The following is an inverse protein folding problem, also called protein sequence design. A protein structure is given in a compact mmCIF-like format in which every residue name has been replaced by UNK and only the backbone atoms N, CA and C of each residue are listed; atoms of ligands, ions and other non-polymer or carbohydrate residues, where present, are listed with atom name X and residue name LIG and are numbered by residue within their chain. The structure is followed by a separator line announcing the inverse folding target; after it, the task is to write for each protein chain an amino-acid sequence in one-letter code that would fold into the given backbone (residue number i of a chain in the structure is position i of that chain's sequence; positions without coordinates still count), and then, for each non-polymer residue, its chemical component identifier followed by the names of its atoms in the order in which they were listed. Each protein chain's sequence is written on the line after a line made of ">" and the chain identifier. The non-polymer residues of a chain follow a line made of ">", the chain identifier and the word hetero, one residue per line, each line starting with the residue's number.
data_IF_135188248926
#
_entry.id   IF_135188248926
#
_cell.length_a   1.000
_cell.length_b   1.000
_cell.length_c   1.000
_cell.angle_alpha   90.00
_cell.angle_beta   90.00
_cell.angle_gamma   90.00
#
_symmetry.space_group_name_H-M   'P 1'
#
loop_
_entity.id
_entity.type
_entity.pdbx_description
1 polymer ?
#
# COMPACT_ATOMS: atom_id res chain seq x y z
N UNK A 1 6.58 -25.35 20.01
CA UNK A 1 5.89 -25.71 19.06
C UNK A 1 5.48 -23.94 18.53
N UNK A 2 6.18 -23.39 17.55
CA UNK A 2 5.80 -22.36 16.94
C UNK A 2 4.51 -22.03 17.18
N UNK A 3 4.31 -20.75 17.16
CA UNK A 3 2.95 -19.81 17.23
C UNK A 3 2.41 -20.15 16.05
N UNK A 4 1.04 -20.43 15.69
CA UNK A 4 0.44 -20.29 14.22
C UNK A 4 -0.80 -18.96 14.43
N UNK A 5 -0.52 -18.15 13.91
CA UNK A 5 -0.83 -17.23 13.31
C UNK A 5 -2.52 -17.51 12.87
N UNK A 6 -3.26 -16.81 13.31
CA UNK A 6 -4.57 -16.77 12.50
C UNK A 6 -5.14 -15.91 12.17
N UNK A 7 -5.39 -15.84 11.17
CA UNK A 7 -5.87 -14.61 9.67
C UNK A 7 -7.36 -14.71 9.71
N UNK A 8 -7.89 -13.46 9.74
CA UNK A 8 -8.90 -13.39 9.00
C UNK A 8 -9.23 -12.49 8.17
N UNK A 9 -9.75 -12.81 7.34
CA UNK A 9 -10.15 -11.65 5.86
C UNK A 9 -11.67 -11.10 6.24
N UNK A 10 -11.54 -9.64 5.91
CA UNK A 10 -12.35 -9.03 6.11
C UNK A 10 -13.17 -8.55 4.67
N UNK A 11 -13.91 -8.46 3.72
CA UNK A 11 -14.25 -7.88 2.25
C UNK A 11 -13.59 -8.96 1.38
N UNK A 12 -14.83 -9.85 0.69
CA UNK A 12 -14.00 -11.04 -0.17
C UNK A 12 -14.69 -10.60 -1.54
N UNK A 13 -13.59 -9.76 -1.90
CA UNK A 13 -13.46 -9.56 -3.35
C UNK A 13 -12.27 -9.76 -3.76
N UNK A 14 -12.15 -9.35 -5.11
CA UNK A 14 -10.55 -10.32 -5.84
C UNK A 14 -9.70 -10.41 -5.06
N UNK A 15 -9.17 -9.22 -4.22
CA UNK A 15 -7.86 -8.98 -3.64
C UNK A 15 -8.17 -10.14 -2.60
N UNK A 16 -9.59 -10.49 -2.13
CA UNK A 16 -9.00 -11.71 -1.08
C UNK A 16 -9.05 -13.06 -1.39
N UNK A 17 -9.64 -13.49 -2.90
CA UNK A 17 -9.34 -14.35 -3.47
C UNK A 17 -7.75 -14.58 -3.62
N UNK A 18 -6.99 -13.48 -4.11
CA UNK A 18 -5.78 -13.25 -4.37
C UNK A 18 -5.17 -13.68 -3.17
N UNK A 19 -5.21 -13.16 -2.03
CA UNK A 19 -4.67 -13.49 -0.44
C UNK A 19 -4.66 -15.12 -0.18
N UNK A 20 -6.03 -15.50 -0.22
CA UNK A 20 -5.87 -17.28 0.44
C UNK A 20 -5.18 -17.68 -1.38
N UNK A 21 -5.26 -17.74 -2.47
CA UNK A 21 -4.68 -18.54 -3.05
C UNK A 21 -3.16 -18.09 -2.94
N UNK A 22 -2.39 -16.76 -2.79
CA UNK A 22 -0.65 -17.10 -2.84
C UNK A 22 -0.71 -17.08 -1.68
N UNK A 23 -1.51 -17.15 -0.34
CA UNK A 23 -0.94 -17.51 1.16
C UNK A 23 -0.37 -18.99 1.53
N UNK A 24 1.45 -18.56 1.72
CA UNK A 24 2.02 -19.72 1.58
C UNK A 24 2.81 -19.16 2.78
N UNK A 25 2.38 -19.52 4.00
CA UNK A 25 3.52 -19.13 5.65
C UNK A 25 3.45 -20.63 6.35
N UNK A 26 4.40 -21.14 6.84
CA UNK A 26 4.72 -21.80 7.67
C UNK A 26 3.74 -22.07 9.21
N UNK A 27 4.13 -20.56 9.51
CA UNK A 27 3.62 -20.51 11.24
C UNK A 27 2.39 -19.16 10.96
N UNK A 28 1.04 -19.96 9.97
CA UNK A 28 0.23 -18.95 9.49
C UNK A 28 -0.98 -19.94 8.87
N UNK A 29 -1.99 -19.76 9.56
CA UNK A 29 -3.48 -20.17 8.68
C UNK A 29 -4.35 -19.18 8.28
N UNK A 30 -5.27 -19.28 7.59
CA UNK A 30 -6.64 -18.42 7.58
C UNK A 30 -7.33 -19.12 8.10
N UNK A 31 -7.86 -18.25 8.83
CA UNK A 31 -8.82 -19.16 9.97
C UNK A 31 -10.33 -18.87 9.81
N UNK A 32 -10.35 -17.52 9.69
CA UNK A 32 -11.91 -16.72 9.43
C UNK A 32 -11.78 -15.98 7.96
N UNK A 33 -13.06 -15.98 7.84
CA UNK A 33 -13.64 -14.99 6.66
C UNK A 33 -15.30 -14.09 7.48
N UNK A 34 -15.15 -12.61 7.20
CA UNK A 34 -16.09 -12.03 7.15
C UNK A 34 -17.08 -10.80 6.07
N UNK A 35 -18.09 -11.26 5.61
CA UNK A 35 -19.17 -10.25 5.05
C UNK A 35 -20.12 -10.05 5.40
N UNK A 36 -20.89 -8.93 4.78
CA UNK A 36 -21.92 -8.23 5.09
C UNK A 36 -23.40 -9.45 4.55
N UNK A 37 -22.89 -10.13 3.66
CA UNK A 37 -23.46 -10.95 3.35
C UNK A 37 -23.14 -12.53 3.42
N UNK A 38 -24.22 -13.41 4.75
CA UNK A 38 -23.69 -14.67 5.32
C UNK A 38 -23.54 -16.00 3.94
N UNK A 39 -24.65 -15.49 3.31
CA UNK A 39 -24.56 -16.12 2.00
C UNK A 39 -22.73 -16.25 1.00
N UNK A 40 -22.33 -14.83 0.79
CA UNK A 40 -21.05 -14.66 0.42
C UNK A 40 -19.96 -15.57 1.16
N UNK A 41 -20.09 -14.94 2.73
CA UNK A 41 -18.80 -15.61 3.62
C UNK A 41 -18.74 -17.22 3.86
N UNK A 42 -20.07 -17.70 3.59
CA UNK A 42 -20.05 -19.32 3.84
C UNK A 42 -19.77 -19.79 2.36
N UNK A 43 -20.01 -18.77 1.12
CA UNK A 43 -19.68 -19.64 -0.22
C UNK A 43 -18.16 -19.55 -0.41
N UNK A 44 -17.75 -18.08 0.15
CA UNK A 44 -15.87 -18.23 0.14
C UNK A 44 -15.28 -18.95 1.13
N UNK A 45 -16.12 -19.11 2.20
CA UNK A 45 -15.19 -19.99 3.28
C UNK A 45 -15.45 -21.71 2.66
N UNK A 46 -16.51 -22.03 1.86
CA UNK A 46 -16.54 -23.34 1.90
C UNK A 46 -15.71 -23.70 -0.09
N UNK A 47 -15.40 -22.57 -0.80
CA UNK A 47 -14.41 -22.64 -2.07
C UNK A 47 -12.93 -22.71 -1.49
N UNK A 48 -12.54 -22.47 -0.20
CA UNK A 48 -11.59 -22.35 0.11
C UNK A 48 -10.67 -22.84 1.23
N UNK A 49 -12.06 -24.10 1.55
CA UNK A 49 -11.76 -24.70 3.26
C UNK A 49 -11.73 -23.70 4.31
N UNK A 50 -11.94 -22.93 4.62
CA UNK A 50 -11.61 -22.00 5.43
C UNK A 50 -12.84 -21.81 7.06
N UNK A 51 -12.24 -22.75 8.13
CA UNK A 51 -12.93 -22.96 9.30
C UNK A 51 -14.17 -21.78 9.62
N UNK A 52 -14.38 -20.99 9.82
CA UNK A 52 -15.26 -19.93 9.94
C UNK A 52 -16.28 -19.08 8.81
N UNK A 53 -16.63 -18.47 9.00
CA UNK A 53 -17.45 -17.81 8.15
C UNK A 53 -18.35 -16.85 9.00
N UNK A 54 -18.49 -15.49 8.54
CA UNK A 54 -18.98 -14.92 10.04
C UNK A 54 -19.94 -13.50 8.68
N UNK A 55 -20.92 -13.35 9.51
CA UNK A 55 -21.90 -11.95 8.73
C UNK A 55 -21.37 -10.64 9.10
N UNK A 56 -21.76 -10.85 10.57
CA UNK A 56 -20.88 -9.43 11.28
C UNK A 56 -19.41 -9.41 11.69
N UNK A 57 -18.91 -7.81 12.10
CA UNK A 57 -17.26 -7.60 12.02
C UNK A 57 -17.52 -8.14 13.22
N UNK A 58 -18.89 -7.55 14.15
CA UNK A 58 -18.35 -7.93 15.70
C UNK A 58 -18.33 -9.32 16.64
N UNK A 59 -18.91 -10.21 15.49
CA UNK A 59 -19.12 -11.75 15.75
C UNK A 59 -17.12 -12.06 15.64
N UNK A 60 -16.71 -11.90 14.29
CA UNK A 60 -15.46 -12.33 13.79
C UNK A 60 -14.43 -11.63 15.00
N UNK A 61 -14.78 -10.16 15.55
CA UNK A 61 -13.17 -9.81 16.04
C UNK A 61 -13.64 -10.57 17.63
N UNK A 62 -14.95 -11.01 18.28
CA UNK A 62 -14.99 -11.38 19.24
C UNK A 62 -13.97 -12.86 19.67
N UNK A 63 -13.82 -13.04 18.57
CA UNK A 63 -13.33 -14.47 18.60
C UNK A 63 -12.21 -14.50 18.53
N UNK A 64 -11.77 -15.07 19.85
CA UNK A 64 -10.33 -15.15 20.91
C UNK A 64 -9.05 -15.98 19.71
N UNK A 65 -9.32 -17.10 18.73
CA UNK A 65 -8.71 -17.30 17.99
C UNK A 65 -8.18 -16.42 16.53
N UNK A 66 -8.63 -15.52 16.76
CA UNK A 66 -8.02 -14.21 15.76
C UNK A 66 -7.10 -13.56 15.86
N UNK A 67 -6.11 -13.96 15.23
CA UNK A 67 -5.13 -12.79 15.56
C UNK A 67 -4.41 -11.38 14.96
N UNK A 68 -5.20 -11.78 13.30
CA UNK A 68 -4.46 -10.88 12.32
C UNK A 68 -5.89 -10.48 11.85
N UNK A 69 -5.76 -9.40 11.31
CA UNK A 69 -7.37 -9.12 10.84
C UNK A 69 -6.73 -8.60 9.36
N UNK A 70 -6.79 -9.11 8.02
CA UNK A 70 -6.76 -8.82 7.13
C UNK A 70 -7.82 -7.62 5.83
N UNK A 71 -7.64 -6.59 6.23
CA UNK A 71 -8.87 -5.52 5.73
C UNK A 71 -8.69 -5.46 3.79
N UNK A 72 -9.52 -6.34 3.29
CA UNK A 72 -9.70 -6.22 2.06
C UNK A 72 -11.40 -5.49 1.73
N UNK A 73 -11.83 -4.38 2.72
CA UNK A 73 -13.06 -3.75 2.33
C UNK A 73 -12.60 -2.51 1.25
N UNK A 74 -13.71 -1.87 0.40
CA UNK A 74 -13.45 -1.01 -0.63
C UNK A 74 -12.78 0.43 0.15
N UNK A 75 -11.91 1.38 -0.23
CA UNK A 75 -11.32 2.40 0.62
C UNK A 75 -11.66 3.26 1.21
N UNK A 76 -13.43 3.71 1.35
CA UNK A 76 -13.61 4.21 2.33
C UNK A 76 -14.57 3.42 3.23
N UNK A 77 -14.28 2.00 3.71
CA UNK A 77 -14.47 1.36 4.14
C UNK A 77 -13.53 0.76 5.59
N UNK A 78 -12.26 1.09 5.02
CA UNK A 78 -11.11 0.63 5.68
C UNK A 78 -10.99 0.90 7.04
N UNK A 79 -11.23 2.09 7.27
CA UNK A 79 -11.00 3.19 8.67
C UNK A 79 -12.21 1.80 9.67
N UNK A 80 -13.16 1.87 9.31
CA UNK A 80 -14.62 1.18 9.66
C UNK A 80 -14.50 -0.36 10.25
N UNK A 81 -13.41 -0.51 9.40
CA UNK A 81 -12.72 -2.21 9.62
C UNK A 81 -11.83 -1.57 10.93
N UNK A 82 -10.43 -0.97 10.96
CA UNK A 82 -9.20 -1.06 11.29
C UNK A 82 -9.37 -0.94 12.85
N UNK A 83 -10.58 0.26 13.02
CA UNK A 83 -10.73 0.74 13.83
C UNK A 83 -11.22 -0.22 15.02
N UNK A 84 -12.31 -1.00 15.00
CA UNK A 84 -12.84 -1.67 16.11
C UNK A 84 -11.84 -2.99 15.97
N UNK A 85 -11.23 -3.38 15.03
CA UNK A 85 -10.49 -4.54 14.91
C UNK A 85 -9.05 -4.72 15.97
N UNK A 86 -8.53 -2.85 15.68
CA UNK A 86 -7.70 -2.78 16.61
C UNK A 86 -8.16 -2.67 18.26
N UNK A 87 -9.21 -1.98 18.39
CA UNK A 87 -9.37 -1.93 19.65
C UNK A 87 -10.56 -3.53 20.86
N UNK A 88 -10.53 -4.36 19.39
CA UNK A 88 -10.90 -5.48 19.62
C UNK A 88 -9.33 -6.41 20.24
N UNK A 89 -8.50 -6.24 20.11
CA UNK A 89 -7.30 -6.42 20.51
C UNK A 89 -6.30 -7.41 19.25
N UNK A 90 -6.95 -6.94 18.06
CA UNK A 90 -6.36 -7.61 16.99
C UNK A 90 -5.40 -6.54 15.99
N UNK A 91 -4.26 -7.79 15.74
CA UNK A 91 -3.47 -6.92 14.77
C UNK A 91 -4.05 -6.87 13.45
N UNK A 92 -3.59 -5.20 12.96
CA UNK A 92 -4.03 -5.33 11.45
C UNK A 92 -3.22 -5.12 10.34
N UNK A 93 -3.57 -5.85 9.26
CA UNK A 93 -2.95 -5.34 7.94
C UNK A 93 -3.83 -5.48 6.90
N UNK A 94 -4.16 -4.05 6.31
CA UNK A 94 -5.35 -3.13 5.84
C UNK A 94 -4.81 -2.77 4.51
N UNK A 95 -5.08 -3.50 3.35
CA UNK A 95 -4.89 -2.89 1.84
C UNK A 95 -4.73 -1.30 1.85
N UNK A 96 -3.98 -1.18 0.85
CA UNK A 96 -3.89 0.22 0.48
C UNK A 96 -5.10 0.50 -0.52
N UNK A 97 -5.13 2.18 -0.38
CA UNK A 97 -4.30 2.88 0.30
C UNK A 97 -5.35 2.91 2.07
N UNK A 98 -4.48 2.43 2.84
CA UNK A 98 -4.58 2.28 4.40
C UNK A 98 -5.95 3.18 5.07
N UNK A 99 -6.30 4.18 4.31
CA UNK A 99 -7.14 5.78 4.82
C UNK A 99 -7.63 6.06 3.63
N UNK A 100 -8.52 7.31 4.06
CA UNK A 100 -8.90 8.44 3.04
C UNK A 100 -8.10 9.36 3.49
N UNK A 101 -7.66 9.71 4.59
CA UNK A 101 -6.36 10.66 4.87
C UNK A 101 -5.88 10.55 5.96
N UNK A 102 -4.94 11.77 6.32
CA UNK A 102 -4.11 11.76 7.09
C UNK A 102 -4.48 11.47 8.80
N UNK A 103 -5.67 11.82 8.74
CA UNK A 103 -6.12 12.38 10.40
C UNK A 103 -7.05 11.25 10.76
N UNK A 104 -7.61 9.96 9.63
CA UNK A 104 -7.96 8.98 9.87
C UNK A 104 -6.87 7.95 10.26
N UNK A 105 -5.53 7.92 9.22
CA UNK A 105 -4.53 7.16 9.73
C UNK A 105 -3.98 7.69 11.01
N UNK A 106 -4.03 8.64 11.68
CA UNK A 106 -3.46 9.16 12.68
C UNK A 106 -4.19 8.81 14.22
N UNK A 107 -5.28 8.58 13.84
CA UNK A 107 -6.32 7.89 14.68
C UNK A 107 -6.08 6.42 14.80
N UNK A 108 -5.92 5.73 13.85
CA UNK A 108 -5.42 4.32 14.16
C UNK A 108 -4.58 3.99 14.59
N UNK A 109 -3.32 4.58 14.36
CA UNK A 109 -2.44 4.63 14.81
C UNK A 109 -2.21 4.38 15.88
N UNK A 110 -2.82 5.57 16.79
CA UNK A 110 -2.74 6.10 18.27
C UNK A 110 -3.76 5.05 18.73
N UNK A 111 -4.86 4.53 18.76
CA UNK A 111 -5.48 3.11 18.91
C UNK A 111 -4.19 2.06 18.72
N UNK A 112 -3.84 1.80 17.52
CA UNK A 112 -2.73 0.50 17.75
C UNK A 112 -1.79 0.52 18.83
N UNK A 113 -0.59 1.97 19.18
CA UNK A 113 -0.26 1.90 20.06
C UNK A 113 -0.58 1.80 21.48
N UNK A 114 -1.28 2.56 21.30
CA UNK A 114 -2.29 2.83 22.88
C UNK A 114 -2.43 1.03 23.34
N UNK A 115 -3.23 0.16 22.25
CA UNK A 115 -3.38 -1.50 22.24
C UNK A 115 -2.08 -2.59 22.39
N UNK A 116 -0.97 -1.56 22.21
CA UNK A 116 0.43 -2.55 21.81
C UNK A 116 0.18 -3.46 20.55
N UNK A 117 -0.27 -3.07 19.48
CA UNK A 117 -1.04 -4.29 18.09
C UNK A 117 -0.11 -3.34 17.13
N UNK A 118 0.08 -4.01 16.19
CA UNK A 118 0.76 -3.75 14.90
C UNK A 118 -0.09 -3.25 14.37
N UNK A 119 -0.34 -2.26 13.65
CA UNK A 119 -1.13 -1.79 12.06
C UNK A 119 -0.11 -1.35 11.08
N UNK A 120 -0.32 -2.33 9.66
CA UNK A 120 0.30 -2.56 8.45
C UNK A 120 -0.38 -1.72 7.18
N UNK A 121 -0.30 -1.20 6.72
CA UNK A 121 -0.66 -1.18 5.22
C UNK A 121 -0.08 -2.25 4.16
N UNK A 122 -0.99 -3.40 3.43
CA UNK A 122 -0.36 -4.01 2.49
C UNK A 122 0.40 -3.19 1.42
N UNK A 123 1.07 -2.74 1.55
CA UNK A 123 2.02 -1.89 0.75
C UNK A 123 3.19 -2.61 -0.16
N UNK A 124 2.84 -4.05 -1.09
CA UNK A 124 3.48 -4.81 -1.23
C UNK A 124 5.12 -4.62 -1.66
N UNK A 125 5.27 -2.65 -2.40
CA UNK A 125 6.68 -2.15 -2.34
C UNK A 125 7.31 -2.24 -1.21
N UNK A 126 6.94 -1.95 -0.11
CA UNK A 126 7.98 -2.37 0.76
C UNK A 126 8.71 -3.15 1.52
N UNK A 127 8.08 -4.21 1.24
CA UNK A 127 8.08 -5.62 1.29
C UNK A 127 9.34 -6.14 0.04
N UNK A 128 9.41 -6.06 -1.01
CA UNK A 128 10.09 -6.16 -1.99
C UNK A 128 11.30 -6.79 -1.52
N UNK A 129 12.35 -7.74 -1.86
CA UNK A 129 13.59 -7.59 -1.23
C UNK A 129 14.17 -6.81 -2.14
N UNK A 130 13.93 -6.34 -3.47
CA UNK A 130 15.07 -5.58 -4.20
C UNK A 130 15.40 -4.43 -3.46
N UNK A 131 14.30 -3.90 -2.98
CA UNK A 131 14.39 -2.21 -2.28
C UNK A 131 15.65 -2.24 -1.40
N UNK A 132 15.79 -3.05 -0.67
CA UNK A 132 16.79 -3.08 0.23
C UNK A 132 18.04 -3.68 -0.02
N UNK A 133 18.64 -4.62 -1.05
CA UNK A 133 19.42 -4.30 -2.35
C UNK A 133 19.78 -3.03 -2.80
N UNK A 134 18.48 -2.50 -3.40
CA UNK A 134 19.26 -1.20 -4.21
C UNK A 134 19.88 -0.06 -3.25
N UNK A 135 19.30 -0.21 -1.93
CA UNK A 135 20.30 0.58 -0.83
C UNK A 135 21.18 0.34 -0.44
N UNK A 136 21.48 -1.10 -0.34
CA UNK A 136 22.94 -1.60 -0.37
C UNK A 136 23.84 -1.73 -1.72
N UNK A 137 23.21 -1.42 -2.75
CA UNK A 137 24.04 -1.37 -3.97
C UNK A 137 24.21 0.02 -4.25
N UNK A 138 23.67 1.04 -3.64
CA UNK A 138 24.04 2.73 -3.34
C UNK A 138 24.90 3.12 -2.41
N UNK A 139 25.19 2.06 -1.44
CA UNK A 139 25.90 2.18 -0.24
C UNK A 139 27.54 1.81 -0.37
N UNK A 140 27.01 0.47 -1.63
CA UNK A 140 28.41 -0.16 -1.94
C UNK A 140 28.98 0.81 -3.01
N UNK A 141 28.44 0.99 -3.87
CA UNK A 141 29.24 1.77 -5.05
C UNK A 141 29.64 2.91 -4.84
N UNK A 142 28.86 3.70 -3.67
CA UNK A 142 29.35 5.20 -3.27
C UNK A 142 28.37 6.02 -4.13
N UNK A 143 27.20 6.06 -4.70
CA UNK A 143 26.38 6.65 -5.51
C UNK A 143 26.14 8.47 -5.54
N UNK A 144 27.12 8.82 -3.69
CA UNK A 144 27.10 10.30 -3.61
C UNK A 144 25.11 10.39 -2.85
N UNK A 145 24.96 11.97 -3.11
CA UNK A 145 24.24 12.13 -2.73
C UNK A 145 22.68 12.01 -3.33
N UNK A 146 21.45 11.42 -2.97
CA UNK A 146 19.78 11.55 -3.88
C UNK A 146 19.76 13.11 -4.22
N UNK A 147 19.67 12.99 -5.01
CA UNK A 147 19.06 14.57 -6.22
C UNK A 147 17.74 14.65 -6.22
N UNK A 148 17.20 13.09 -6.56
CA UNK A 148 15.80 13.08 -7.76
C UNK A 148 15.00 12.02 -7.56
N UNK A 149 14.28 11.83 -7.91
CA UNK A 149 13.38 10.38 -7.81
C UNK A 149 12.18 10.71 -8.46
N UNK A 150 11.82 10.14 -9.76
CA UNK A 150 10.98 10.29 -10.33
C UNK A 150 9.95 9.14 -10.66
N UNK A 151 8.51 8.46 -10.56
CA UNK A 151 7.12 8.16 -10.70
C UNK A 151 6.41 8.09 -11.66
N UNK A 152 6.36 7.27 -12.19
CA UNK A 152 4.91 7.59 -13.40
C UNK A 152 4.01 6.24 -13.47
N UNK A 153 2.67 6.39 -12.95
CA UNK A 153 1.44 5.20 -13.07
C UNK A 153 0.43 5.79 -14.16
N UNK A 154 0.74 5.02 -15.20
CA UNK A 154 -0.30 5.30 -16.16
C UNK A 154 -1.62 3.81 -16.08
N UNK A 155 -2.59 3.77 -16.00
CA UNK A 155 -3.50 2.78 -16.11
C UNK A 155 -4.59 2.49 -16.66
N UNK A 156 -4.79 2.75 -18.40
CA UNK A 156 -6.02 2.96 -18.46
C UNK A 156 -7.19 2.10 -18.58
N UNK A 157 -7.97 2.73 -17.75
CA UNK A 157 -9.61 2.44 -17.83
C UNK A 157 -10.30 3.12 -18.20
N UNK A 158 -11.86 1.78 -18.51
CA UNK A 158 -12.80 2.25 -19.40
C UNK A 158 -13.49 3.84 -18.31
N UNK A 159 -13.98 5.01 -19.17
CA UNK A 159 -14.64 5.92 -18.93
C UNK A 159 -15.74 5.85 -18.45
N UNK A 160 -15.50 5.20 -17.26
CA UNK A 160 -17.23 4.75 -16.61
C UNK A 160 -17.73 5.43 -15.51
N UNK A 161 -18.47 6.18 -15.39
CA UNK A 161 -18.61 7.10 -13.47
C UNK A 161 -19.52 5.99 -13.04
N UNK A 162 -19.55 4.82 -13.47
CA UNK A 162 -20.33 4.26 -12.42
C UNK A 162 -19.26 2.63 -12.01
N UNK A 163 -18.05 2.49 -12.60
CA UNK A 163 -17.04 1.45 -12.01
C UNK A 163 -16.24 2.39 -10.80
N UNK A 164 -15.48 1.33 -10.10
CA UNK A 164 -14.77 1.62 -9.02
C UNK A 164 -13.75 2.92 -9.35
N UNK A 165 -13.51 2.57 -10.69
CA UNK A 165 -12.38 3.41 -10.95
C UNK A 165 -12.53 4.99 -10.49
N UNK A 166 -13.86 5.37 -11.11
CA UNK A 166 -14.44 6.51 -11.59
C UNK A 166 -15.30 7.16 -10.35
N UNK A 167 -16.10 6.25 -9.70
CA UNK A 167 -17.21 6.33 -8.61
C UNK A 167 -16.62 6.71 -7.54
N UNK A 168 -16.99 8.21 -7.09
CA UNK A 168 -16.76 9.18 -5.97
C UNK A 168 -17.33 8.44 -4.69
N UNK A 169 -18.55 7.83 -4.45
CA UNK A 169 -18.73 6.90 -3.91
C UNK A 169 -18.46 5.54 -3.15
N UNK A 170 -17.40 5.55 -3.75
CA UNK A 170 -16.10 4.13 -3.85
C UNK A 170 -14.83 4.91 -3.48
N UNK A 171 -15.11 5.73 -3.19
CA UNK A 171 -13.28 6.47 -3.22
C UNK A 171 -12.54 6.39 -4.36
N UNK A 172 -13.01 6.87 -5.64
CA UNK A 172 -12.64 5.82 -7.05
C UNK A 172 -11.28 7.43 -7.03
N UNK A 173 -10.74 7.58 -8.48
CA UNK A 173 -9.61 8.14 -8.45
C UNK A 173 -8.33 7.38 -8.58
N UNK A 174 -7.61 8.32 -9.68
CA UNK A 174 -6.16 7.31 -10.05
C UNK A 174 -5.15 7.68 -8.80
N UNK A 175 -5.35 8.75 -7.65
CA UNK A 175 -4.57 9.59 -6.51
C UNK A 175 -4.63 8.14 -5.46
N UNK A 176 -5.81 7.37 -4.82
CA UNK A 176 -6.25 6.42 -4.11
C UNK A 176 -5.77 4.82 -4.43
N UNK A 177 -6.12 4.90 -5.83
CA UNK A 177 -5.47 3.45 -6.54
C UNK A 177 -4.02 3.13 -7.19
N UNK A 178 -3.78 4.38 -7.44
CA UNK A 178 -2.31 4.15 -8.13
C UNK A 178 -1.25 4.87 -7.66
N UNK A 179 -1.62 6.44 -7.27
CA UNK A 179 -0.94 7.26 -6.81
C UNK A 179 -0.39 7.09 -5.47
N UNK A 180 -1.24 6.14 -4.60
CA UNK A 180 -0.19 5.58 -3.23
C UNK A 180 1.03 5.05 -3.46
N UNK A 181 0.96 4.29 -4.96
CA UNK A 181 2.25 3.34 -5.05
C UNK A 181 3.31 4.02 -5.91
N UNK A 182 3.14 5.10 -6.67
CA UNK A 182 3.97 5.70 -6.96
C UNK A 182 4.45 6.60 -6.09
N UNK A 183 4.07 6.91 -5.38
CA UNK A 183 4.41 8.07 -3.74
C UNK A 183 5.30 7.08 -2.96
N UNK A 184 4.79 5.63 -2.88
CA UNK A 184 5.59 5.03 -1.91
C UNK A 184 6.81 4.64 -2.72
N UNK A 185 6.97 4.38 -3.49
CA UNK A 185 7.86 4.24 -4.34
C UNK A 185 9.10 5.70 -4.23
N UNK A 186 8.11 6.75 -4.25
CA UNK A 186 9.24 8.15 -3.64
C UNK A 186 9.84 7.82 -2.50
N UNK A 187 9.03 7.47 -1.61
CA UNK A 187 9.35 7.81 -0.16
C UNK A 187 10.29 6.78 0.13
N UNK A 188 10.34 5.44 -0.62
CA UNK A 188 11.28 4.17 -0.45
C UNK A 188 12.98 4.76 -0.42
N UNK A 189 12.62 6.26 -1.28
CA UNK A 189 14.27 6.51 -0.95
C UNK A 189 14.45 7.20 -0.62
N UNK A 190 13.81 8.35 -0.52
CA UNK A 190 13.84 10.08 0.35
C UNK A 190 14.68 9.64 1.33
N UNK A 191 15.33 10.57 1.87
CA UNK A 191 16.34 10.35 3.18
C UNK A 191 15.60 11.30 4.29
N UNK A 192 14.61 12.14 3.66
CA UNK A 192 14.27 12.80 4.86
C UNK A 192 12.61 13.33 4.16
N UNK A 193 11.67 13.47 5.34
CA UNK A 193 10.13 14.06 5.04
C UNK A 193 9.74 14.58 4.26
N UNK A 194 9.41 14.21 3.24
CA UNK A 194 8.66 15.04 1.93
C UNK A 194 7.74 16.38 1.94
N UNK A 195 7.62 17.20 1.12
CA UNK A 195 6.34 18.33 1.54
C UNK A 195 6.22 18.43 0.54
N UNK A 196 4.89 18.60 -0.12
CA UNK A 196 3.88 19.02 -1.24
C UNK A 196 4.94 20.66 -1.59
N UNK A 197 4.74 20.44 -2.97
CA UNK A 197 5.55 21.85 -3.16
C UNK A 197 4.57 22.33 -4.72
N UNK A 198 3.76 21.24 -5.27
CA UNK A 198 2.78 21.64 -6.26
C UNK A 198 1.84 20.55 -6.84
N UNK A 199 0.98 20.56 -6.91
CA UNK A 199 0.15 19.99 -7.65
C UNK A 199 -1.09 20.14 -8.79
N UNK A 200 -1.21 19.61 -9.54
CA UNK A 200 -2.01 19.48 -10.44
C UNK A 200 -3.10 18.35 -11.08
N UNK A 201 -4.19 18.48 -11.21
CA UNK A 201 -5.44 17.37 -11.07
C UNK A 201 -6.38 17.71 -12.21
N UNK A 202 -5.93 16.73 -13.52
CA UNK A 202 -7.31 16.19 -14.21
C UNK A 202 -8.70 15.60 -14.10
N UNK A 203 -9.79 16.44 -13.29
CA UNK A 203 -11.21 15.41 -13.40
C UNK A 203 -11.79 14.89 -13.99
N UNK A 204 -12.25 13.29 -13.64
CA UNK A 204 -13.02 12.82 -14.83
C UNK A 204 -14.27 13.23 -14.17
N UNK A 205 -15.11 12.93 -15.23
CA UNK A 205 -16.79 13.64 -15.05
C UNK A 205 -17.37 13.79 -14.25
N UNK A 206 -17.14 12.88 -13.43
CA UNK A 206 -17.85 12.52 -12.04
C UNK A 206 -17.18 13.20 -10.66
N UNK A 207 -16.13 14.11 -11.22
CA UNK A 207 -15.33 14.94 -10.27
C UNK A 207 -14.06 14.31 -9.31
N UNK A 208 -13.86 12.85 -9.67
CA UNK A 208 -12.68 12.34 -8.92
C UNK A 208 -11.52 12.66 -9.85
N UNK A 209 -10.25 11.97 -9.50
CA UNK A 209 -9.04 13.06 -10.19
C UNK A 209 -8.70 11.69 -11.15
N UNK A 210 -8.64 11.77 -12.52
CA UNK A 210 -8.47 11.22 -13.61
C UNK A 210 -7.04 11.44 -14.23
N UNK A 211 -6.27 12.20 -14.01
CA UNK A 211 -4.87 12.48 -14.17
C UNK A 211 -4.27 13.28 -13.41
N UNK A 212 -2.78 13.49 -12.51
CA UNK A 212 -2.53 14.38 -11.87
C UNK A 212 -0.93 14.33 -11.57
N UNK A 213 -0.59 15.34 -11.72
CA UNK A 213 1.05 15.46 -11.70
C UNK A 213 1.39 16.50 -9.88
N UNK A 214 2.29 15.41 -9.32
CA UNK A 214 2.77 15.98 -7.94
C UNK A 214 4.24 16.39 -7.97
N UNK A 215 4.72 17.21 -7.28
CA UNK A 215 6.02 18.13 -6.96
C UNK A 215 6.09 17.97 -5.38
N UNK A 216 7.69 17.06 -5.46
CA UNK A 216 7.76 16.92 -3.60
C UNK A 216 9.08 17.64 -3.54
N UNK A 217 9.37 18.54 -2.01
CA UNK A 217 10.89 18.55 -1.83
C UNK A 217 10.91 18.07 -0.38
N UNK A 218 11.85 17.57 -0.18
CA UNK A 218 12.39 17.26 1.49
C UNK A 218 13.43 18.75 1.78
N UNK A 219 13.42 18.73 3.27
CA UNK A 219 14.55 19.14 3.99
C UNK A 219 16.22 18.83 3.70
N UNK A 220 16.10 18.32 2.64
CA UNK A 220 17.77 18.18 2.23
C UNK A 220 17.91 18.46 1.05
N UNK A 221 17.13 18.96 0.03
CA UNK A 221 17.25 19.65 -0.86
C UNK A 221 16.38 18.49 -2.39
N UNK A 222 16.27 17.08 -1.83
CA UNK A 222 16.00 16.46 -2.80
C UNK A 222 14.44 16.81 -3.25
N UNK A 223 14.14 16.61 -4.72
CA UNK A 223 13.30 16.78 -5.33
C UNK A 223 12.36 15.16 -5.74
N UNK A 224 11.23 15.13 -6.26
CA UNK A 224 10.54 14.31 -6.49
C UNK A 224 9.64 14.63 -7.07
N UNK A 225 8.95 13.80 -8.74
CA UNK A 225 7.55 14.02 -9.37
C UNK A 225 6.98 12.88 -9.57
N UNK A 226 5.60 12.91 -9.47
CA UNK A 226 5.00 12.02 -9.46
C UNK A 226 3.89 12.45 -10.97
N UNK A 227 3.83 11.14 -11.93
CA UNK A 227 2.48 11.52 -12.95
C UNK A 227 1.72 10.25 -13.11
N UNK A 228 0.57 10.86 -12.93
CA UNK A 228 -0.88 9.64 -12.56
C UNK A 228 -2.00 10.07 -13.78
N UNK A 229 -2.13 8.98 -14.57
CA UNK A 229 -3.47 8.96 -15.05
C UNK A 229 -4.06 7.06 -15.30
N UNK A 230 -5.61 7.43 -15.33
CA UNK A 230 -6.32 6.47 -15.66
C UNK A 230 -6.94 6.64 -16.94
N UNK A 231 -6.22 7.61 -17.90
CA UNK A 231 -6.87 7.20 -19.03
C UNK A 231 -5.92 7.05 -20.60
N UNK A 232 -4.44 6.93 -19.60
CA UNK A 232 -3.32 6.81 -20.58
C UNK A 232 -2.80 5.18 -20.20
N UNK A 233 -2.23 4.53 -20.71
CA UNK A 233 -1.19 3.83 -20.38
C UNK A 233 -0.11 4.25 -20.41
N UNK A 234 0.68 3.97 -19.32
CA UNK A 234 2.09 4.70 -19.05
C UNK A 234 2.85 3.45 -18.43
N UNK A 235 4.31 3.11 -18.80
CA UNK A 235 4.95 2.55 -17.99
C UNK A 235 4.96 2.76 -16.42
N UNK A 236 4.89 1.58 -15.60
CA UNK A 236 5.15 1.73 -14.03
C UNK A 236 6.27 1.73 -13.92
N UNK A 237 7.01 3.45 -14.00
CA UNK A 237 8.48 3.36 -14.03
C UNK A 237 9.15 4.24 -13.04
N UNK A 238 9.99 4.00 -12.12
CA UNK A 238 10.54 5.01 -10.88
C UNK A 238 11.97 5.24 -11.84
N UNK A 239 12.72 5.98 -11.67
CA UNK A 239 14.09 6.86 -11.92
C UNK A 239 14.49 7.19 -10.30
N UNK A 240 15.60 6.75 -9.74
CA UNK A 240 16.14 7.33 -8.51
C UNK A 240 17.22 7.23 -8.88
N UNK A 241 17.77 9.15 -8.64
CA UNK A 241 19.08 9.98 -9.48
C UNK A 241 19.82 10.32 -8.19
N UNK A 242 21.08 9.85 -8.11
CA UNK A 242 22.52 9.92 -7.20
C UNK A 242 23.27 10.76 -8.12
N UNK A 243 24.16 11.14 -7.42
CA UNK A 243 25.74 11.62 -7.81
C UNK A 243 26.15 11.19 -9.08
N UNK A 244 26.46 9.72 -8.87
CA UNK A 244 27.45 8.91 -9.20
C UNK A 244 26.48 8.12 -10.38
N UNK A 245 25.27 8.21 -10.58
CA UNK A 245 24.66 7.26 -11.82
C UNK A 245 22.84 7.30 -11.37
N UNK A 246 22.10 6.36 -11.76
CA UNK A 246 20.98 6.24 -11.32
C UNK A 246 19.77 5.06 -12.01
N UNK A 247 19.07 4.68 -10.78
CA UNK A 247 18.18 3.31 -10.86
C UNK A 247 16.96 3.34 -11.78
N UNK A 248 17.07 2.95 -12.64
CA UNK A 248 15.29 2.58 -13.61
C UNK A 248 14.84 1.44 -13.02
N UNK A 249 13.75 1.66 -12.07
CA UNK A 249 12.64 0.37 -11.57
C UNK A 249 11.69 0.16 -12.21
N UNK A 250 11.29 -0.99 -13.73
CA UNK A 250 9.89 -0.87 -14.12
C UNK A 250 9.31 -1.69 -13.22
N UNK A 251 8.02 -1.67 -13.39
CA UNK A 251 6.89 -2.28 -12.24
C UNK A 251 7.10 -2.37 -11.14
N UNK A 252 7.56 -1.03 -10.44
CA UNK A 252 8.02 -1.17 -9.16
C UNK A 252 7.06 -1.63 -8.11
N UNK A 253 5.85 -1.52 -8.31
CA UNK A 253 4.87 -2.14 -6.86
C UNK A 253 5.21 -3.73 -6.84
N UNK A 254 6.04 -4.11 -7.40
CA UNK A 254 6.29 -5.74 -7.36
C UNK A 254 7.95 -5.77 -8.35
N UNK A 255 8.65 -5.15 -8.22
CA UNK A 255 9.86 -5.18 -8.41
C UNK A 255 10.65 -6.34 -8.02
N UNK A 256 11.42 -7.27 -9.07
CA UNK A 256 12.34 -8.41 -8.33
C UNK A 256 13.33 -7.74 -9.14
N UNK A 257 13.45 -7.14 -10.00
CA UNK A 257 14.97 -6.41 -10.87
C UNK A 257 14.60 -4.70 -11.42
N UNK A 258 15.61 -4.41 -11.13
CA UNK A 258 16.50 -2.75 -11.55
C UNK A 258 17.67 -2.62 -12.54
N UNK A 259 17.49 -1.41 -12.61
CA UNK A 259 18.62 -1.19 -13.47
C UNK A 259 19.56 -0.20 -13.00
N UNK A 260 20.55 -0.22 -12.86
CA UNK A 260 22.02 0.98 -12.50
C UNK A 260 22.39 1.47 -13.86
N UNK A 261 22.22 2.45 -13.95
CA UNK A 261 23.25 3.15 -14.77
C UNK A 261 24.41 4.13 -14.22
N UNK A 262 25.75 3.87 -14.53
CA UNK A 262 26.52 5.03 -14.30
C UNK A 262 26.38 6.67 -15.03
N UNK A 263 27.25 7.29 -14.58
CA UNK A 263 27.17 8.94 -15.42
C UNK A 263 28.30 8.72 -17.00
N UNK A 264 28.76 7.31 -17.23
CA UNK A 264 29.19 6.96 -18.49
C UNK A 264 28.32 6.07 -19.63
N UNK A 265 27.56 5.95 -18.61
CA UNK A 265 26.37 4.72 -19.70
C UNK A 265 26.37 3.36 -19.49
N UNK A 266 27.38 3.09 -18.73
CA UNK A 266 27.28 1.35 -18.02
C UNK A 266 26.27 1.23 -17.18
N UNK A 267 25.66 0.03 -17.79
CA UNK A 267 24.42 -0.54 -17.49
C UNK A 267 24.79 -1.77 -16.66
N UNK A 268 23.87 -1.95 -15.39
CA UNK A 268 23.98 -3.03 -14.56
C UNK A 268 22.78 -3.59 -13.88
N UNK A 269 22.48 -4.84 -14.32
CA UNK A 269 21.26 -5.04 -13.70
C UNK A 269 21.38 -5.99 -12.50
N UNK A 270 20.66 -5.18 -11.39
CA UNK A 270 20.24 -5.94 -9.75
C UNK A 270 18.77 -6.85 -10.16
N UNK A 271 18.99 -7.64 -9.32
CA UNK A 271 18.16 -8.76 -8.93
C UNK A 271 17.97 -8.92 -7.77
N UNK A 272 16.80 -9.34 -6.90
CA UNK A 272 16.22 -9.95 -5.28
C UNK A 272 14.59 -10.05 -5.70
N UNK A 273 15.17 -11.01 -4.34
CA UNK A 273 13.34 -11.42 -4.55
C UNK A 273 12.67 -12.03 -5.47
N UNK A 274 11.16 -12.60 -5.78
CA UNK A 274 10.53 -13.21 -6.97
C UNK A 274 9.07 -12.33 -7.27
N UNK A 275 8.88 -11.24 -7.62
CA UNK A 275 7.71 -11.08 -8.00
C UNK A 275 6.66 -11.38 -8.23
N UNK A 276 6.72 -12.65 -8.15
CA UNK A 276 5.55 -13.92 -8.18
C UNK A 276 5.29 -14.48 -6.57
N UNK A 277 6.12 -13.81 -5.69
CA UNK A 277 5.93 -14.20 -4.10
C UNK A 277 5.82 -12.84 -3.39
N UNK A 278 5.29 -12.00 -4.50
CA UNK A 278 4.98 -10.28 -3.91
C UNK A 278 4.41 -10.60 -2.13
N UNK A 279 3.04 -11.01 -2.40
CA UNK A 279 2.12 -11.20 -1.18
C UNK A 279 2.62 -11.72 -0.40
N UNK A 280 3.36 -12.77 -0.35
CA UNK A 280 4.21 -13.89 0.94
C UNK A 280 4.46 -12.64 1.56
N UNK A 281 5.44 -11.83 1.17
CA UNK A 281 6.93 -11.24 2.09
C UNK A 281 6.29 -9.98 3.09
N UNK A 282 4.90 -9.64 2.41
CA UNK A 282 3.95 -8.57 3.36
C UNK A 282 3.39 -9.68 4.15
N UNK A 283 2.87 -10.53 4.13
CA UNK A 283 2.39 -11.67 4.99
C UNK A 283 3.34 -12.33 6.17
N UNK A 284 4.39 -12.47 5.32
CA UNK A 284 5.57 -12.63 6.43
C UNK A 284 6.20 -11.98 7.49
N UNK A 285 6.78 -10.52 7.02
CA UNK A 285 6.74 -9.20 7.37
C UNK A 285 6.04 -8.92 7.88
N UNK A 286 4.45 -9.24 8.23
CA UNK A 286 3.36 -8.72 9.15
C UNK A 286 3.53 -9.95 10.60
N UNK A 287 3.73 -11.27 10.27
CA UNK A 287 3.85 -12.52 11.11
C UNK A 287 4.96 -11.94 12.02
N UNK A 288 6.40 -12.21 11.07
CA UNK A 288 7.41 -11.02 12.41
C UNK A 288 7.17 -10.19 13.06
N UNK A 289 6.76 -9.00 12.40
CA UNK A 289 6.24 -7.10 13.42
C UNK A 289 5.26 -7.64 14.18
N UNK A 290 4.32 -8.99 14.40
CA UNK A 290 3.57 -9.39 15.31
C UNK A 290 4.66 -10.50 16.01
N UNK A 291 5.48 -10.85 16.06
CA UNK A 291 6.21 -11.89 16.51
C UNK A 291 7.42 -11.10 17.87
N UNK A 292 7.86 -9.47 17.35
CA UNK A 292 9.06 -8.98 17.70
C UNK A 292 9.79 -9.22 17.21
N UNK A 293 10.12 -9.57 15.84
CA UNK A 293 10.88 -10.34 15.27
C UNK A 293 11.57 -9.16 14.35
N UNK A 294 10.59 -8.48 14.01
CA UNK A 294 10.90 -7.34 12.67
C UNK A 294 10.27 -6.02 13.52
N UNK A 295 10.89 -5.10 13.43
CA UNK A 295 10.11 -3.14 13.33
C UNK A 295 9.46 -2.97 12.12
N UNK A 296 8.31 -2.06 12.65
CA UNK A 296 7.45 -1.99 11.81
C UNK A 296 7.98 -0.34 11.11
N UNK A 297 8.73 -0.52 10.41
CA UNK A 297 9.49 0.84 9.83
C UNK A 297 8.59 1.28 8.48
N UNK A 298 7.72 0.43 8.01
CA UNK A 298 6.74 0.90 6.80
C UNK A 298 6.19 1.77 6.89
N UNK A 299 5.11 1.67 7.85
CA UNK A 299 4.15 2.95 8.75
C UNK A 299 4.40 4.13 8.44
N UNK A 300 5.66 4.65 9.03
CA UNK A 300 6.47 5.57 8.94
C UNK A 300 5.80 6.34 7.44
N UNK A 301 6.61 5.50 6.76
CA UNK A 301 6.35 5.85 4.99
C UNK A 301 5.11 6.21 4.59
N UNK A 302 4.08 4.68 4.90
CA UNK A 302 3.03 5.14 4.94
C UNK A 302 1.91 6.68 5.58
N UNK A 303 2.45 6.66 6.75
CA UNK A 303 2.16 8.39 6.70
C UNK A 303 2.50 9.38 6.41
N UNK A 304 3.75 9.48 5.66
CA UNK A 304 4.20 10.15 5.02
C UNK A 304 3.63 10.35 3.39
N UNK A 305 3.21 9.28 2.72
CA UNK A 305 2.91 9.14 1.64
C UNK A 305 1.23 9.93 2.00
N UNK A 306 0.25 9.17 3.12
CA UNK A 306 -1.00 9.70 3.23
C UNK A 306 -1.36 11.36 3.32
N UNK A 307 -0.04 11.53 4.03
CA UNK A 307 -0.03 13.40 4.43
C UNK A 307 0.14 13.71 2.83
N UNK A 308 1.00 13.58 1.84
CA UNK A 308 1.05 13.93 0.69
C UNK A 308 -0.15 14.10 0.19
N UNK A 309 -0.75 12.66 0.08
CA UNK A 309 -2.03 12.33 -0.74
C UNK A 309 -3.54 13.57 -0.02
N UNK A 310 -3.18 13.13 0.81
CA UNK A 310 -4.27 14.75 1.53
C UNK A 310 -3.89 15.68 1.45
N UNK A 311 -2.69 15.97 1.15
CA UNK A 311 -2.25 17.44 1.07
C UNK A 311 -2.37 17.85 -0.66
N UNK A 312 -2.63 17.10 -1.02
CA UNK A 312 -2.36 17.32 -2.44
C UNK A 312 -4.28 17.00 -2.62
N UNK A 313 -5.23 16.55 -2.18
CA UNK A 313 -6.49 16.75 -2.07
C UNK A 313 -6.92 17.95 -1.73
N UNK A 314 -6.54 18.49 -1.36
CA UNK A 314 -6.89 19.67 0.02
C UNK A 314 -6.69 20.79 -1.36
N UNK A 315 -5.16 21.13 -2.09
CA UNK A 315 -5.04 21.76 -2.74
C UNK A 315 -5.50 21.94 -3.88
N UNK A 316 -6.37 21.08 -4.60
CA UNK A 316 -7.14 20.23 -5.31
C UNK A 316 -8.75 20.96 -5.45
N UNK A 317 -8.83 21.36 -3.61
CA UNK A 317 -10.05 21.19 -3.17
C UNK A 317 -11.26 20.35 -3.57
N UNK A 318 -10.66 19.28 -3.33
CA UNK A 318 -11.17 17.77 -3.78
C UNK A 318 -11.56 17.19 -2.81
N UNK A 319 -13.32 16.82 -2.19
CA UNK A 319 -13.08 16.24 -0.97
C UNK A 319 -14.15 14.55 -1.75
N UNK A 320 -14.57 13.57 -0.71
CA UNK A 320 -15.39 12.61 -1.53
C UNK A 320 -16.93 13.27 -0.95
N UNK A 321 -18.02 13.11 -1.76
CA UNK A 321 -19.25 12.78 -1.03
C UNK A 321 -19.77 12.56 0.53
N UNK A 322 -18.70 11.34 1.01
CA UNK A 322 -18.65 11.04 2.26
C UNK A 322 -18.27 11.76 3.18
N UNK A 323 -17.24 12.87 2.46
CA UNK A 323 -16.15 13.30 3.62
C UNK A 323 -17.01 14.58 3.88
N UNK A 324 -16.92 15.00 5.24
CA UNK A 324 -17.71 16.08 5.73
C UNK A 324 -16.41 17.40 6.45
#
# INVERSE_FOLDING_TARGET
>A
MSKTYRWAIVGLGNIAHSFVKYFDQPDGEIYAVCSRSQAKASAFAAEHDIPKAYRNLDDLLADDQVDIVYVATPHNYHIDTILPALRAGKHVLSEKAITMSSTQLAIAKEVAASNHLILAEAMTLYHMPLYERLHDFAAERHLGDLKMVQASFGSFKEPDPTNRFFNPDLAGGALLDIGVYALAFVEEFLTATPYLTGTTMHRFSSGVDESSTITLRTANDELATVALTFRAKMPKRGIVAYENGYFTVDTYPRADTATFTDNEGHTETITAGDSTNAMNYEIADMQKMVAGELRNTSLAKTTDVMAIMTAARTQWDFRYPFEK
#
